data_IF_031329672030
#
_entry.id   IF_031329672030
#
_cell.length_a   1.000
_cell.length_b   1.000
_cell.length_c   1.000
_cell.angle_alpha   90.00
_cell.angle_beta   90.00
_cell.angle_gamma   90.00
#
_symmetry.space_group_name_H-M   'P 1'
#
loop_
_entity.id
_entity.type
_entity.pdbx_description
1 polymer ?
#
# COMPACT_ATOMS: atom_id res chain seq x y z
N UNK A 1 0.95 -19.84 1.92
CA UNK A 1 1.45 -19.47 3.78
C UNK A 1 2.82 -19.11 3.34
N UNK A 2 3.87 -19.74 2.65
CA UNK A 2 5.39 -18.77 2.68
C UNK A 2 5.02 -17.61 2.14
N UNK A 3 4.59 -17.51 0.77
CA UNK A 3 4.30 -16.09 0.13
C UNK A 3 4.01 -15.16 0.67
N UNK A 4 3.20 -15.12 1.41
CA UNK A 4 2.61 -14.28 2.29
C UNK A 4 3.79 -13.66 3.36
N UNK A 5 3.98 -14.65 4.04
CA UNK A 5 5.11 -13.92 5.34
C UNK A 5 6.28 -13.74 4.25
N UNK A 6 6.74 -14.06 3.23
CA UNK A 6 7.51 -12.98 2.74
C UNK A 6 7.76 -11.80 2.00
N UNK A 7 5.83 -11.44 1.55
CA UNK A 7 5.75 -10.28 1.26
C UNK A 7 5.49 -9.25 2.56
N UNK A 8 4.81 -10.06 3.81
CA UNK A 8 4.80 -9.09 4.77
C UNK A 8 6.67 -8.75 4.84
N UNK A 9 7.86 -9.43 5.55
CA UNK A 9 8.87 -9.08 5.37
C UNK A 9 9.49 -8.14 4.43
N UNK A 10 9.30 -8.09 3.56
CA UNK A 10 9.40 -6.86 1.99
C UNK A 10 8.53 -5.91 2.35
N UNK A 11 7.60 -5.84 2.66
CA UNK A 11 6.75 -4.67 3.19
C UNK A 11 7.59 -3.75 4.67
N UNK A 12 7.96 -4.67 5.23
CA UNK A 12 8.12 -4.31 6.66
C UNK A 12 9.86 -3.16 6.52
N UNK A 13 10.54 -4.20 5.59
CA UNK A 13 11.80 -3.15 5.18
C UNK A 13 11.61 -2.14 4.18
N UNK A 14 9.99 -1.88 3.72
CA UNK A 14 10.38 -0.56 3.30
C UNK A 14 9.96 0.40 4.21
N UNK A 15 9.02 -0.06 5.69
CA UNK A 15 8.82 0.91 6.78
C UNK A 15 9.94 2.26 6.80
N UNK A 16 11.18 2.41 6.73
CA UNK A 16 11.76 3.35 6.61
C UNK A 16 12.26 4.37 6.06
N UNK A 17 11.03 4.19 4.68
CA UNK A 17 10.80 5.47 3.52
C UNK A 17 9.67 6.01 3.87
N UNK A 18 8.98 5.84 4.95
CA UNK A 18 8.15 6.39 5.01
C UNK A 18 8.25 7.06 6.56
N UNK A 19 8.00 8.80 6.34
CA UNK A 19 8.41 9.45 7.65
C UNK A 19 6.88 9.58 8.46
N UNK A 20 5.64 8.92 7.55
CA UNK A 20 4.25 8.57 8.19
C UNK A 20 3.64 7.46 8.86
N UNK A 21 3.17 7.20 10.10
CA UNK A 21 2.75 5.88 9.96
C UNK A 21 1.64 5.99 8.43
N UNK A 22 0.90 6.49 8.75
CA UNK A 22 -0.86 6.20 8.21
C UNK A 22 -0.34 6.10 6.71
N UNK A 23 0.39 6.90 6.09
CA UNK A 23 1.16 6.48 4.34
C UNK A 23 1.78 5.14 4.12
N UNK A 24 2.67 4.86 5.59
CA UNK A 24 2.67 3.57 5.51
C UNK A 24 1.64 2.38 5.46
N UNK A 25 0.59 2.44 6.43
CA UNK A 25 -0.27 1.28 6.31
C UNK A 25 -1.18 1.54 4.90
N UNK A 26 -1.55 2.77 4.42
CA UNK A 26 -2.25 2.75 3.41
C UNK A 26 -1.34 2.08 1.90
N UNK A 27 0.03 2.48 1.61
CA UNK A 27 0.83 1.65 1.11
C UNK A 27 0.50 -0.52 1.25
N UNK A 28 1.01 -0.63 2.40
CA UNK A 28 0.37 -2.10 2.57
C UNK A 28 -0.40 -2.65 2.20
N UNK A 29 -1.78 -1.93 2.82
CA UNK A 29 -3.61 -1.75 2.01
C UNK A 29 -3.53 -1.66 0.50
N UNK A 30 -2.66 -0.82 -0.13
CA UNK A 30 -3.07 -1.18 -2.06
C UNK A 30 -2.17 -2.27 -2.70
N UNK A 31 -1.18 -2.39 -1.40
CA UNK A 31 -0.21 -3.62 -1.97
C UNK A 31 -0.81 -4.74 -1.78
N UNK A 32 -1.67 -5.20 -1.03
CA UNK A 32 -2.89 -6.08 -0.75
C UNK A 32 -3.78 -6.27 -1.65
N UNK A 33 -4.23 -4.87 -2.11
CA UNK A 33 -5.34 -4.72 -2.92
C UNK A 33 -4.79 -5.44 -4.31
N UNK A 34 -3.85 -4.76 -5.10
CA UNK A 34 -3.10 -5.53 -5.88
C UNK A 34 -2.88 -6.65 -6.05
N UNK A 35 -2.42 -7.76 -4.78
CA UNK A 35 -2.02 -8.90 -4.90
C UNK A 35 -3.37 -9.66 -4.83
N UNK A 36 -4.48 -9.21 -4.25
CA UNK A 36 -5.85 -9.95 -4.16
C UNK A 36 -6.60 -9.93 -5.25
N UNK A 37 -6.37 -8.65 -5.95
CA UNK A 37 -7.30 -8.09 -7.07
C UNK A 37 -7.08 -9.27 -8.10
N UNK A 38 -8.02 -9.56 -8.65
CA UNK A 38 -8.32 -10.23 -9.91
C UNK A 38 -8.78 -9.72 -11.23
N UNK A 39 -9.56 -8.20 -10.91
CA UNK A 39 -9.61 -7.61 -11.58
C UNK A 39 -8.84 -6.90 -12.31
N UNK A 40 -9.08 -5.82 -13.39
CA UNK A 40 -8.19 -4.83 -14.35
C UNK A 40 -7.32 -3.88 -12.94
N UNK A 41 -6.52 -3.76 -13.26
CA UNK A 41 -5.25 -2.24 -12.64
C UNK A 41 -6.60 -1.33 -12.86
N UNK A 42 -7.06 -0.74 -11.57
CA UNK A 42 -7.81 0.25 -11.35
C UNK A 42 -7.93 0.72 -9.74
N UNK A 43 -7.74 2.19 -9.16
CA UNK A 43 -7.40 2.39 -7.43
C UNK A 43 -8.48 2.20 -7.18
N UNK A 44 -10.36 2.45 -8.04
CA UNK A 44 -11.21 1.73 -7.36
C UNK A 44 -11.43 0.21 -7.32
N UNK A 45 -10.74 -0.23 -8.11
CA UNK A 45 -10.57 -2.16 -8.35
C UNK A 45 -10.12 -2.22 -7.16
N UNK A 46 -8.59 -2.02 -6.48
CA UNK A 46 -7.89 -2.21 -5.22
C UNK A 46 -8.99 -1.78 -4.15
N UNK A 47 -9.14 -0.65 -3.84
CA UNK A 47 -10.36 -0.31 -2.55
C UNK A 47 -11.34 -1.42 -2.57
N UNK A 48 -12.34 -2.03 -3.93
CA UNK A 48 -13.11 -2.81 -3.61
C UNK A 48 -12.45 -3.86 -3.29
N UNK A 49 -11.50 -4.37 -3.81
CA UNK A 49 -11.33 -5.97 -3.50
C UNK A 49 -10.46 -5.44 -2.07
N UNK A 50 -10.82 -4.86 -1.23
CA UNK A 50 -10.80 -4.57 0.34
C UNK A 50 -11.37 -4.24 0.48
N UNK A 51 -12.47 -4.35 0.37
CA UNK A 51 -13.65 -3.78 1.23
C UNK A 51 -14.03 -2.81 1.57
N UNK A 52 -13.55 -1.52 1.07
CA UNK A 52 -13.45 -0.48 1.52
C UNK A 52 -14.40 0.20 0.59
N UNK A 53 -15.28 1.00 1.56
CA UNK A 53 -16.06 2.11 0.49
C UNK A 53 -15.82 3.23 0.27
N UNK A 54 -16.32 3.65 -0.75
CA UNK A 54 -16.17 5.34 -1.72
C UNK A 54 -15.39 5.85 -1.16
N UNK A 55 -16.28 6.23 0.59
CA UNK A 55 -15.66 7.25 1.42
C UNK A 55 -13.81 7.50 1.67
N UNK A 56 -13.43 6.21 1.58
CA UNK A 56 -11.82 5.87 1.53
C UNK A 56 -11.14 5.89 0.53
N UNK A 57 -12.00 6.21 -1.12
CA UNK A 57 -11.02 6.38 -2.21
C UNK A 57 -10.05 7.66 -2.17
N UNK A 58 -10.34 8.78 -1.92
CA UNK A 58 -9.58 9.82 -1.40
C UNK A 58 -8.85 9.85 -0.86
N UNK A 59 -9.05 9.18 0.03
CA UNK A 59 -7.92 8.84 1.26
C UNK A 59 -6.60 8.07 0.43
N UNK A 60 -6.89 6.95 -0.46
CA UNK A 60 -6.27 6.12 -1.32
C UNK A 60 -5.60 6.70 -2.40
N UNK A 61 -6.32 7.71 -2.93
CA UNK A 61 -5.98 8.32 -3.91
C UNK A 61 -5.15 9.67 -3.10
N UNK A 62 -4.94 9.77 -1.75
CA UNK A 62 -3.94 10.72 -1.09
C UNK A 62 -2.77 10.44 -0.89
N UNK A 63 -2.40 9.20 -1.03
CA UNK A 63 -1.36 8.13 -0.72
C UNK A 63 -0.20 8.80 -1.58
N UNK A 64 -1.03 8.35 -3.14
CA UNK A 64 0.00 8.70 -4.39
C UNK A 64 0.63 9.81 -4.64
N UNK A 65 -0.19 11.31 -4.06
CA UNK A 65 0.62 12.59 -3.59
C UNK A 65 1.61 12.37 -2.50
N UNK A 66 1.34 11.78 -1.52
CA UNK A 66 2.30 12.06 -0.42
C UNK A 66 3.81 11.94 -0.43
N UNK A 67 4.23 13.41 0.09
CA UNK A 67 5.37 13.52 0.19
C UNK A 67 6.10 12.53 1.31
N UNK A 68 5.78 11.67 2.14
CA UNK A 68 6.12 11.00 3.16
C UNK A 68 6.71 9.84 2.85
N UNK A 69 6.71 9.42 1.81
CA UNK A 69 7.68 8.49 1.01
C UNK A 69 8.98 8.76 0.70
N UNK A 70 9.86 8.61 0.89
CA UNK A 70 11.50 8.97 -0.02
C UNK A 70 12.49 8.02 -0.15
N UNK A 71 12.83 7.50 -1.27
CA UNK A 71 13.86 6.94 -1.41
C UNK A 71 15.07 5.98 -0.62
N UNK A 72 15.15 7.36 -0.36
CA UNK A 72 16.28 8.34 0.61
C UNK A 72 16.79 7.76 1.70
N UNK A 73 15.86 6.41 1.72
CA UNK A 73 16.16 5.44 3.22
C UNK A 73 16.45 4.00 3.12
N UNK A 74 16.88 3.42 1.60
CA UNK A 74 16.78 1.91 1.28
C UNK A 74 18.19 2.19 0.66
N UNK A 75 19.18 1.83 2.28
CA UNK A 75 20.36 0.89 2.25
C UNK A 75 20.26 -0.71 1.66
N UNK A 76 20.64 -0.88 0.39
CA UNK A 76 20.44 -2.64 0.23
C UNK A 76 21.92 -2.88 0.96
#
# INVERSE_FOLDING_TARGET
MQLCQRLEQILDNLRPVFSREATFQWFILLVWGVVLNSQPSAITSYVNALGLTESYYNQALHWFDSKAFRVEGLTF
#
